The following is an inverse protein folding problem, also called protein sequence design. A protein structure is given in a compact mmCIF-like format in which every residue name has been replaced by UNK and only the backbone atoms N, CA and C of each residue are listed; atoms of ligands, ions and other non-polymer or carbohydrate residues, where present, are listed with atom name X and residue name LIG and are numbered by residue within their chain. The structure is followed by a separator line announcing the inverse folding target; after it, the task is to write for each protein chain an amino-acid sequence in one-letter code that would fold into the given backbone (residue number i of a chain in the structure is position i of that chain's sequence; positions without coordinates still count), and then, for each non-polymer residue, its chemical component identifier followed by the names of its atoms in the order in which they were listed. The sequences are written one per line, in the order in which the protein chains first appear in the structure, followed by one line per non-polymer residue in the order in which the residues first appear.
data_IF_148221343579
#
_entry.id   IF_148221343579
#
_cell.length_a   1.000
_cell.length_b   1.000
_cell.length_c   1.000
_cell.angle_alpha   90.00
_cell.angle_beta   90.00
_cell.angle_gamma   90.00
#
_symmetry.space_group_name_H-M   'P 1'
#
loop_
_entity.id
_entity.type
_entity.pdbx_description
1 polymer ?
#
# COMPACT_ATOMS: atom_id res chain seq x y z
N UNK A 1 -19.17 -10.03 0.16
CA UNK A 1 -18.44 -10.97 -0.36
C UNK A 1 -16.50 -10.66 -0.06
N UNK A 2 -16.26 -11.52 0.17
CA UNK A 2 -14.54 -11.85 0.59
C UNK A 2 -13.72 -12.62 -0.73
N UNK A 3 -12.30 -11.60 -0.42
CA UNK A 3 -11.53 -11.91 -1.50
C UNK A 3 -10.30 -11.79 -1.39
N UNK A 4 -9.75 -12.83 -1.58
CA UNK A 4 -7.88 -12.94 -1.22
C UNK A 4 -7.01 -12.33 -2.07
N UNK A 5 -6.27 -11.23 -1.94
CA UNK A 5 -5.12 -10.50 -2.74
C UNK A 5 -3.70 -11.04 -2.05
N UNK A 6 -3.32 -11.59 -3.12
CA UNK A 6 -1.72 -11.47 -3.00
C UNK A 6 -0.40 -10.93 -3.17
N UNK A 7 0.10 -10.53 -2.84
CA UNK A 7 1.33 -9.42 -3.68
C UNK A 7 1.92 -9.54 -5.18
N UNK A 8 2.04 -8.52 -5.65
CA UNK A 8 2.74 -8.83 -7.28
C UNK A 8 3.88 -8.24 -6.89
N UNK A 9 4.70 -9.83 -7.39
CA UNK A 9 6.49 -9.69 -7.19
C UNK A 9 6.72 -10.23 -6.11
N UNK A 10 8.00 -9.42 -5.84
CA UNK A 10 8.95 -9.21 -4.42
C UNK A 10 8.91 -8.02 -3.41
N UNK A 11 7.26 -8.35 -3.19
CA UNK A 11 7.26 -7.30 -2.01
C UNK A 11 7.87 -8.27 -1.32
N UNK A 12 9.59 -7.15 -0.83
CA UNK A 12 10.08 -7.53 -0.07
C UNK A 12 9.69 -7.88 1.81
N UNK A 13 9.55 -9.34 2.30
CA UNK A 13 9.42 -9.67 3.61
C UNK A 13 8.84 -8.57 4.65
N UNK A 14 7.73 -8.21 4.94
CA UNK A 14 7.18 -7.18 6.13
C UNK A 14 7.39 -8.41 6.96
N UNK A 15 8.28 -7.57 8.07
CA UNK A 15 8.45 -8.16 9.27
C UNK A 15 6.92 -8.72 9.84
N UNK A 16 7.53 -9.82 10.89
CA UNK A 16 6.21 -9.87 11.77
C UNK A 16 5.98 -8.83 12.73
N UNK A 17 6.54 -7.96 12.92
CA UNK A 17 6.51 -7.05 13.84
C UNK A 17 5.80 -5.86 13.27
N UNK A 18 5.50 -5.82 12.01
CA UNK A 18 5.25 -4.73 11.38
C UNK A 18 3.88 -5.08 10.88
N UNK A 19 3.54 -6.37 10.67
CA UNK A 19 2.42 -7.08 10.39
C UNK A 19 0.92 -6.82 12.04
N UNK A 20 1.51 -7.20 12.76
CA UNK A 20 1.51 -7.80 14.52
C UNK A 20 0.85 -5.77 14.53
N UNK A 21 2.07 -4.65 14.62
CA UNK A 21 1.27 -3.44 14.57
C UNK A 21 0.68 -3.29 14.27
N UNK A 22 0.17 -3.67 12.66
CA UNK A 22 -1.12 -3.63 12.08
C UNK A 22 -2.51 -3.69 12.42
N UNK A 23 -2.40 -5.20 13.10
CA UNK A 23 -3.22 -5.91 13.55
C UNK A 23 -3.88 -5.75 15.32
N UNK A 24 -2.70 -5.42 15.90
CA UNK A 24 -3.30 -4.74 16.97
C UNK A 24 -3.63 -3.24 16.95
N UNK A 25 -3.76 -2.94 15.79
CA UNK A 25 -4.28 -1.75 15.74
C UNK A 25 -5.14 -1.50 14.60
N UNK A 26 -6.08 -2.66 14.61
CA UNK A 26 -7.32 -2.79 13.85
C UNK A 26 -8.34 -1.85 14.17
N UNK A 27 -8.35 -1.08 15.67
CA UNK A 27 -9.49 -0.30 16.07
C UNK A 27 -8.36 1.12 16.00
N UNK A 28 -7.14 1.50 15.28
CA UNK A 28 -6.43 2.50 15.38
C UNK A 28 -6.64 3.60 14.22
N UNK A 29 -6.73 4.66 14.60
CA UNK A 29 -6.34 5.43 13.29
C UNK A 29 -5.78 5.35 12.21
N UNK A 30 -4.86 4.35 12.73
CA UNK A 30 -3.35 3.79 11.38
C UNK A 30 -4.46 2.70 10.54
N UNK A 31 -5.38 2.08 10.96
CA UNK A 31 -6.27 1.24 10.50
C UNK A 31 -7.52 1.61 9.51
N UNK A 32 -8.11 2.49 10.16
CA UNK A 32 -8.53 3.77 9.21
C UNK A 32 -8.37 4.69 8.30
N UNK A 33 -7.25 4.82 8.69
CA UNK A 33 -6.01 5.31 7.18
C UNK A 33 -6.01 4.71 5.97
N UNK A 34 -5.45 3.35 6.12
CA UNK A 34 -5.06 2.38 5.40
C UNK A 34 -6.40 2.08 4.91
N UNK A 35 -7.20 1.36 5.29
CA UNK A 35 -8.72 1.20 4.88
C UNK A 35 -9.36 2.68 3.90
N UNK A 36 -9.26 3.71 4.52
CA UNK A 36 -9.44 4.89 3.34
C UNK A 36 -8.82 5.09 2.22
N UNK A 37 -7.69 4.88 2.37
CA UNK A 37 -6.81 5.01 1.14
C UNK A 37 -6.82 3.47 0.40
N UNK A 38 -7.17 2.22 0.84
CA UNK A 38 -7.24 1.39 -0.03
C UNK A 38 -8.41 1.46 -0.60
N UNK A 39 -9.46 2.07 0.06
CA UNK A 39 -10.93 2.53 -0.45
C UNK A 39 -10.54 3.26 -1.91
N UNK A 40 -10.33 4.16 -1.06
CA UNK A 40 -9.85 5.06 -2.32
C UNK A 40 -9.22 4.67 -4.04
N UNK A 41 -7.96 3.92 -3.67
CA UNK A 41 -7.45 3.31 -4.39
C UNK A 41 -8.42 2.28 -5.31
N UNK A 42 -9.19 1.64 -4.56
CA UNK A 42 -10.01 0.58 -5.64
C UNK A 42 -11.20 1.54 -6.51
N UNK A 43 -11.46 2.74 -5.80
CA UNK A 43 -12.30 3.44 -6.85
C UNK A 43 -11.49 4.29 -7.68
N UNK A 44 -10.53 4.68 -7.74
CA UNK A 44 -9.72 5.18 -8.67
C UNK A 44 -9.94 5.74 -10.26
N UNK A 45 -11.26 4.48 -10.79
CA UNK A 45 -11.35 4.96 -11.99
C UNK A 45 -13.11 5.14 -11.94
N UNK A 46 -13.57 5.41 -10.42
CA UNK A 46 -15.17 6.00 -10.53
C UNK A 46 -15.21 7.73 -10.88
N UNK A 47 -16.22 7.72 -11.45
CA UNK A 47 -16.40 9.08 -12.00
C UNK A 47 -17.39 10.04 -10.59
N UNK A 48 -16.90 9.55 -9.42
CA UNK A 48 -16.95 10.30 -8.09
C UNK A 48 -16.09 11.09 -7.87
N UNK A 49 -16.52 12.21 -8.12
CA UNK A 49 -15.66 13.79 -7.39
C UNK A 49 -15.53 13.65 -5.99
N UNK A 50 -16.69 13.55 -5.32
CA UNK A 50 -17.34 13.47 -3.72
C UNK A 50 -16.11 12.47 -2.82
N UNK A 51 -15.53 12.65 -2.24
CA UNK A 51 -14.63 11.67 -1.43
C UNK A 51 -15.71 11.34 -0.13
N UNK A 52 -16.24 12.33 0.40
CA UNK A 52 -17.41 11.89 1.60
C UNK A 52 -18.19 10.82 0.76
N UNK A 53 -19.12 11.36 -0.30
CA UNK A 53 -20.18 10.46 -0.37
C UNK A 53 -19.28 8.65 -0.91
N UNK A 54 -18.01 8.81 -1.05
CA UNK A 54 -17.58 7.62 -1.62
C UNK A 54 -17.27 6.51 -0.44
N UNK A 55 -16.93 7.31 1.24
CA UNK A 55 -16.99 6.87 1.94
C UNK A 55 -18.05 6.24 3.04
N UNK A 56 -19.25 6.84 2.51
CA UNK A 56 -20.95 6.60 3.17
C UNK A 56 -21.58 5.57 2.07
N UNK A 57 -20.83 5.54 0.95
CA UNK A 57 -21.16 4.63 0.11
C UNK A 57 -21.13 3.25 0.62
N UNK A 58 -19.63 3.03 0.89
CA UNK A 58 -18.55 1.86 1.39
C UNK A 58 -18.55 1.77 2.89
N UNK A 59 -19.40 2.29 3.46
CA UNK A 59 -19.42 1.87 5.05
C UNK A 59 -19.14 0.24 5.20
N UNK A 60 -19.96 -0.63 4.46
CA UNK A 60 -19.69 -2.11 4.42
C UNK A 60 -18.48 -2.40 4.03
N UNK A 61 -17.62 -1.98 3.80
CA UNK A 61 -15.78 -1.77 3.15
C UNK A 61 -14.92 -2.79 4.08
N UNK A 62 -14.32 -3.17 4.70
CA UNK A 62 -13.12 -3.59 5.07
C UNK A 62 -12.04 -4.65 4.59
N UNK A 63 -11.00 -3.82 5.11
CA UNK A 63 -9.50 -4.71 4.87
C UNK A 63 -9.27 -5.34 5.77
N UNK A 64 -8.90 -6.68 5.72
CA UNK A 64 -7.59 -7.12 6.88
C UNK A 64 -6.29 -8.04 6.25
N UNK A 65 -5.22 -7.43 7.28
CA UNK A 65 -4.05 -7.91 6.74
C UNK A 65 -3.62 -9.05 7.14
N UNK A 66 -3.68 -10.30 5.97
CA UNK A 66 -3.47 -11.93 6.74
C UNK A 66 -2.02 -11.99 6.81
N UNK A 67 -1.43 -12.38 7.18
CA UNK A 67 -0.28 -13.12 8.04
C UNK A 67 -0.13 -14.87 6.85
N UNK A 68 1.09 -14.75 6.87
CA UNK A 68 1.47 -15.93 5.42
C UNK A 68 2.57 -16.46 5.84
N UNK A 69 3.26 -17.82 5.84
CA UNK A 69 4.65 -18.67 5.67
C UNK A 69 5.44 -18.04 4.78
N UNK A 70 4.84 -17.21 3.46
CA UNK A 70 5.56 -17.01 2.45
C UNK A 70 4.78 -15.65 2.74
N UNK A 71 5.26 -14.81 3.09
CA UNK A 71 4.54 -12.89 3.17
C UNK A 71 3.54 -12.68 3.82
N UNK A 72 2.54 -11.48 2.83
CA UNK A 72 1.40 -11.17 3.59
C UNK A 72 0.54 -11.40 2.72
N UNK A 73 -0.97 -11.50 2.84
CA UNK A 73 -2.14 -11.51 2.14
C UNK A 73 -2.67 -10.55 2.61
N UNK A 74 -3.48 -10.00 1.90
CA UNK A 74 -4.93 -8.86 2.27
C UNK A 74 -6.25 -9.28 1.35
N UNK A 75 -6.55 -9.75 3.02
CA UNK A 75 -8.47 -9.86 2.75
C UNK A 75 -9.30 -8.85 2.32
N UNK A 76 -10.12 -8.58 1.39
CA UNK A 76 -10.89 -7.57 1.20
C UNK A 76 -12.51 -8.23 1.31
N UNK A 77 -12.72 -7.53 2.36
CA UNK A 77 -14.36 -7.21 2.79
C UNK A 77 -15.49 -6.39 1.64
N UNK A 78 -16.24 -6.86 1.31
CA UNK A 78 -17.15 -6.16 0.15
C UNK A 78 -16.28 -5.23 -0.27
N UNK A 79 -15.43 -5.68 -1.35
CA UNK A 79 -15.06 -4.43 -2.51
C UNK A 79 -15.72 -3.99 -3.13
N UNK A 80 -15.19 -2.79 -3.81
CA UNK A 80 -16.12 -2.15 -5.20
C UNK A 80 -16.06 -3.52 -5.96
N UNK A 81 -16.81 -3.40 -6.92
CA UNK A 81 -17.47 -4.42 -8.32
C UNK A 81 -16.47 -3.98 -9.14
N UNK A 82 -16.45 -2.06 -9.50
CA UNK A 82 -15.94 -1.91 -10.49
C UNK A 82 -14.49 -2.26 -10.27
N UNK A 83 -13.68 -2.32 -9.26
CA UNK A 83 -12.06 -2.98 -9.36
C UNK A 83 -12.03 -4.33 -9.36
N UNK A 84 -13.02 -5.21 -9.93
CA UNK A 84 -12.77 -6.35 -10.70
C UNK A 84 -13.41 -6.34 -12.20
N UNK A 85 -12.42 -7.34 -12.74
CA UNK A 85 -12.81 -7.63 -14.42
C UNK A 85 -12.87 -9.33 -14.36
N UNK A 86 -13.73 -9.76 -14.59
CA UNK A 86 -14.02 -11.38 -15.18
C UNK A 86 -13.78 -12.24 -13.56
N UNK A 87 -13.86 -11.16 -11.97
CA UNK A 87 -14.13 -12.25 -10.76
C UNK A 87 -12.54 -11.88 -10.59
N UNK A 88 -11.89 -11.40 -11.40
CA UNK A 88 -10.30 -11.23 -11.35
C UNK A 88 -9.95 -9.46 -10.76
N UNK A 89 -9.29 -8.91 -9.41
CA UNK A 89 -8.86 -7.73 -9.45
C UNK A 89 -7.83 -7.59 -10.48
N UNK A 90 -8.12 -5.79 -10.87
CA UNK A 90 -7.27 -5.04 -11.74
C UNK A 90 -5.41 -5.12 -10.95
N UNK A 91 -4.84 -5.07 -11.71
CA UNK A 91 -3.05 -5.74 -11.60
C UNK A 91 -2.98 -4.69 -11.19
N UNK A 92 -2.96 -3.14 -11.56
CA UNK A 92 -2.61 -1.72 -11.62
C UNK A 92 -3.25 -1.46 -10.13
N UNK A 93 -4.94 -2.12 -9.74
CA UNK A 93 -5.04 -1.51 -8.19
C UNK A 93 -4.53 -2.48 -6.90
N UNK A 94 -4.77 -3.70 -7.32
CA UNK A 94 -3.83 -4.85 -6.93
C UNK A 94 -2.30 -4.24 -6.02
N UNK A 95 -1.72 -3.81 -7.46
CA UNK A 95 0.19 -3.00 -6.97
C UNK A 95 -0.40 -1.89 -6.19
N UNK A 96 -0.95 -1.24 -6.56
CA UNK A 96 -1.57 0.18 -5.66
C UNK A 96 -1.76 -0.06 -3.97
N UNK A 97 -2.87 -1.06 -3.72
CA UNK A 97 -2.99 -1.86 -2.64
C UNK A 97 -1.88 -1.79 -1.67
N UNK A 98 -0.73 -2.68 -2.33
CA UNK A 98 0.17 -3.37 -1.49
C UNK A 98 1.42 -2.15 -1.67
N UNK A 99 0.94 -0.91 -2.37
CA UNK A 99 2.35 0.07 -2.28
C UNK A 99 1.58 1.54 -1.04
N UNK A 100 0.19 1.17 -1.35
CA UNK A 100 -0.18 1.95 0.58
C UNK A 100 0.25 1.29 1.52
N UNK A 101 0.11 0.11 1.45
CA UNK A 101 0.46 -0.77 2.84
C UNK A 101 1.96 -0.32 2.87
N UNK A 102 2.86 -0.45 2.32
CA UNK A 102 4.25 -0.58 2.47
C UNK A 102 4.65 1.04 3.11
N UNK A 103 4.10 1.94 2.34
CA UNK A 103 3.65 4.16 2.29
C UNK A 103 3.91 4.06 3.77
N UNK A 104 2.49 3.19 4.03
CA UNK A 104 1.87 3.99 5.23
C UNK A 104 2.90 2.90 6.83
N UNK A 105 3.17 2.00 6.61
CA UNK A 105 4.03 1.32 7.28
C UNK A 105 5.47 1.48 7.34
N UNK A 106 6.21 2.61 6.74
CA UNK A 106 7.31 2.96 6.33
C UNK A 106 7.18 4.35 7.02
N UNK A 107 6.14 4.61 6.89
CA UNK A 107 6.24 6.36 7.50
C UNK A 107 6.02 6.32 8.91
N UNK A 108 5.08 5.46 9.03
CA UNK A 108 4.56 5.23 10.62
C UNK A 108 5.96 4.41 11.08
N UNK A 109 6.97 3.52 10.85
CA UNK A 109 7.73 3.02 11.54
C UNK A 109 8.95 4.42 11.69
N UNK A 110 9.14 5.18 10.68
CA UNK A 110 10.33 6.30 11.16
C UNK A 110 9.35 7.56 12.00
N UNK A 111 7.83 7.21 11.82
CA UNK A 111 7.91 8.09 13.10
C UNK A 111 7.53 7.65 14.55
N UNK A 112 7.10 6.43 15.19
CA UNK A 112 7.64 5.67 15.80
C UNK A 112 9.27 5.17 16.13
N UNK A 113 9.95 5.19 15.47
CA UNK A 113 10.97 4.95 15.68
C UNK A 113 12.10 6.24 15.80
N UNK A 114 11.74 7.48 16.51
CA UNK A 114 11.92 8.80 16.83
C UNK A 114 13.63 9.09 17.21
N UNK A 115 13.98 7.69 17.42
CA UNK A 115 15.49 7.56 17.52
C UNK A 115 16.86 7.17 16.05
N UNK A 116 16.16 7.50 15.16
CA UNK A 116 16.68 7.71 13.86
C UNK A 116 16.92 9.40 13.19
N UNK A 117 16.05 10.02 13.94
CA UNK A 117 16.05 11.06 13.44
C UNK A 117 15.72 11.61 15.09
N UNK A 118 16.89 11.45 16.35
CA UNK A 118 16.79 12.16 17.07
C UNK A 118 16.93 13.82 16.68
N UNK A 119 15.99 14.33 17.52
CA UNK A 119 15.45 15.34 16.72
C UNK A 119 14.86 15.39 15.33
N UNK A 120 13.48 15.01 15.26
CA UNK A 120 13.01 15.12 14.01
C UNK A 120 12.02 16.51 14.24
N UNK A 121 12.45 17.85 14.12
CA UNK A 121 12.22 18.96 14.33
C UNK A 121 11.39 19.05 12.83
N UNK A 122 9.49 19.66 13.03
CA UNK A 122 9.37 19.72 12.42
C UNK A 122 9.14 21.16 11.67
N UNK A 123 9.76 21.79 12.00
CA UNK A 123 10.02 23.21 12.05
C UNK A 123 11.39 23.40 10.83
N UNK A 124 12.72 22.31 11.09
CA UNK A 124 13.88 21.98 9.70
C UNK A 124 13.56 21.60 8.52
N UNK A 125 13.65 22.71 7.73
CA UNK A 125 13.64 22.20 6.43
C UNK A 125 14.77 20.83 5.59
N UNK A 126 15.79 20.27 6.71
CA UNK A 126 16.50 19.90 6.44
C UNK A 126 15.70 18.28 6.73
N UNK A 127 15.26 17.94 8.01
CA UNK A 127 14.82 17.00 8.35
C UNK A 127 13.52 16.89 7.74
N UNK A 128 12.55 17.56 6.86
CA UNK A 128 11.67 17.51 6.31
C UNK A 128 12.10 17.02 4.61
N UNK A 129 12.70 17.46 4.16
CA UNK A 129 13.52 17.11 2.91
C UNK A 129 14.16 15.80 2.81
N UNK A 130 14.93 15.63 3.99
CA UNK A 130 15.28 13.86 4.34
C UNK A 130 14.47 13.31 4.16
N UNK A 131 13.27 13.43 5.08
CA UNK A 131 12.00 12.42 5.63
C UNK A 131 11.49 12.79 3.79
N UNK A 132 11.23 13.10 3.16
CA UNK A 132 10.57 12.98 1.66
C UNK A 132 11.58 12.31 1.16
N UNK A 133 12.84 12.30 1.00
CA UNK A 133 14.01 11.59 0.30
C UNK A 133 14.07 10.23 0.42
N UNK A 134 13.61 9.85 2.13
CA UNK A 134 13.42 8.23 2.53
C UNK A 134 12.41 8.06 1.77
N UNK A 135 11.43 8.46 2.14
CA UNK A 135 9.61 8.18 1.53
C UNK A 135 9.73 8.02 0.26
N UNK A 136 10.60 8.17 -0.67
CA UNK A 136 10.86 8.24 -2.08
C UNK A 136 11.48 7.08 -2.32
N UNK A 137 12.66 7.16 -1.62
CA UNK A 137 13.86 5.96 -1.98
C UNK A 137 13.31 4.76 -1.37
N UNK A 138 12.37 4.89 -0.31
CA UNK A 138 11.24 3.34 0.00
C UNK A 138 10.05 2.76 -1.17
N UNK A 139 9.55 4.24 -1.69
CA UNK A 139 8.86 3.86 -2.56
C UNK A 139 9.37 3.27 -4.17
N UNK A 140 10.13 4.02 -4.24
CA UNK A 140 10.90 3.72 -5.60
C UNK A 140 11.71 2.13 -6.01
N UNK A 141 11.89 1.59 -4.64
CA UNK A 141 11.80 0.18 -4.77
C UNK A 141 10.92 -0.76 -5.19
N UNK A 142 9.61 -0.10 -5.16
CA UNK A 142 8.16 -0.89 -6.01
C UNK A 142 7.91 0.38 -7.61
N UNK A 143 8.54 0.91 -8.04
CA UNK A 143 9.01 1.54 -9.29
C UNK A 143 9.99 0.45 -10.47
N UNK A 144 10.97 0.47 -9.67
CA UNK A 144 11.67 -0.55 -10.37
C UNK A 144 10.98 -1.81 -10.94
N UNK A 145 10.05 -2.39 -10.58
CA UNK A 145 9.22 -3.67 -11.26
C UNK A 145 8.71 -3.25 -12.15
N UNK A 146 8.87 -1.60 -12.73
CA UNK A 146 8.13 -1.59 -13.79
C UNK A 146 8.93 -1.28 -14.80
N UNK A 147 10.21 -1.34 -14.97
CA UNK A 147 11.49 -1.09 -15.89
C UNK A 147 12.26 -2.37 -15.78
N UNK A 148 11.56 -3.71 -15.90
CA UNK A 148 11.81 -4.92 -16.90
C UNK A 148 11.16 -4.46 -18.16
N UNK A 149 11.04 -3.37 -18.87
CA UNK A 149 10.59 -3.04 -20.08
C UNK A 149 12.49 -3.78 -21.19
N UNK A 150 12.24 -5.19 -21.58
CA UNK A 150 12.05 -5.58 -22.73
C UNK A 150 13.19 -4.81 -23.49
N UNK A 151 13.84 -4.39 -23.04
CA UNK A 151 15.26 -2.96 -23.98
C UNK A 151 17.00 -3.75 -23.54
N UNK A 152 17.04 -4.71 -23.43
CA UNK A 152 19.03 -5.48 -23.28
C UNK A 152 18.64 -7.08 -23.77
N UNK A 153 17.70 -7.41 -24.53
CA UNK A 153 17.65 -8.77 -25.08
C UNK A 153 18.00 -8.48 -26.54
N UNK A 154 18.71 -8.08 -26.87
CA UNK A 154 19.63 -8.10 -28.32
C UNK A 154 20.27 -9.33 -28.76
N UNK A 155 19.35 -10.23 -29.00
CA UNK A 155 19.45 -11.29 -29.87
C UNK A 155 19.79 -10.90 -31.54
N UNK A 156 20.57 -11.06 -31.77
CA UNK A 156 20.79 -11.05 -33.56
C UNK A 156 20.19 -12.41 -34.02
N UNK A 157 18.94 -12.74 -34.58
CA UNK A 157 18.47 -13.48 -35.23
C UNK A 157 19.59 -13.01 -36.86
N UNK A 158 20.68 -14.36 -36.78
CA UNK A 158 21.76 -14.65 -37.83
C UNK A 158 22.01 -15.61 -37.45
#
# INVERSE_FOLDING_TARGET
MITHISPLGSMDLLSQLEVDMLKRTASSDLYRLFRNCSLAVLNSGSQTDSSKELLDRYESFDINVLRRERGVKLELVNPPEDAFVDGRIIRSLQANLFAVLRDILFVNAQIANNNRFENFDKENSVHLTNMVFSILRNAARCIWMKTQTWWFAGRPLY
#
